data_IF_382563519690
#
_entry.id   IF_382563519690
#
_cell.length_a   1.000
_cell.length_b   1.000
_cell.length_c   1.000
_cell.angle_alpha   90.00
_cell.angle_beta   90.00
_cell.angle_gamma   90.00
#
_symmetry.space_group_name_H-M   'P 1'
#
loop_
_entity.id
_entity.type
_entity.pdbx_description
1 polymer ?
#
# COMPACT_ATOMS: atom_id res chain seq x y z
N UNK A 1 34.31 -56.92 -22.87
CA UNK A 1 33.53 -55.32 -23.40
C UNK A 1 32.40 -54.95 -22.91
N UNK A 2 32.64 -53.89 -21.72
CA UNK A 2 31.33 -53.77 -21.09
C UNK A 2 31.41 -52.34 -21.49
N UNK A 3 30.02 -51.60 -22.16
CA UNK A 3 29.90 -49.80 -22.71
C UNK A 3 29.17 -49.53 -21.44
N UNK A 4 30.03 -48.52 -20.86
CA UNK A 4 29.65 -47.66 -20.01
C UNK A 4 29.27 -46.19 -20.48
N UNK A 5 27.54 -46.71 -20.63
CA UNK A 5 26.69 -45.36 -20.67
C UNK A 5 26.65 -44.14 -19.50
N UNK A 6 27.40 -42.81 -19.78
CA UNK A 6 27.02 -41.89 -19.31
C UNK A 6 25.91 -41.07 -19.40
N UNK A 7 24.94 -41.45 -18.20
CA UNK A 7 23.82 -40.54 -18.07
C UNK A 7 24.45 -39.13 -17.69
N UNK A 8 23.83 -38.38 -18.85
CA UNK A 8 23.85 -37.04 -18.65
C UNK A 8 22.39 -36.29 -17.96
N UNK A 9 22.34 -36.12 -16.73
CA UNK A 9 21.33 -35.86 -16.05
C UNK A 9 21.02 -34.41 -17.06
N UNK A 10 20.57 -33.84 -17.65
CA UNK A 10 19.68 -32.15 -17.89
C UNK A 10 18.81 -31.94 -16.42
N UNK A 11 19.44 -30.98 -16.02
CA UNK A 11 18.88 -29.96 -15.25
C UNK A 11 18.39 -29.00 -16.05
N UNK A 12 16.71 -29.58 -16.06
CA UNK A 12 15.81 -28.75 -16.80
C UNK A 12 15.21 -27.31 -15.73
N UNK A 13 15.89 -26.66 -15.10
CA UNK A 13 15.72 -25.30 -14.26
C UNK A 13 14.12 -25.00 -14.94
N UNK A 14 12.71 -25.18 -14.42
CA UNK A 14 11.80 -24.96 -14.66
C UNK A 14 11.80 -23.21 -13.86
N UNK A 15 11.98 -22.48 -14.65
CA UNK A 15 11.70 -21.56 -14.59
C UNK A 15 10.41 -20.80 -14.53
N UNK A 16 9.43 -20.93 -13.12
CA UNK A 16 8.23 -20.44 -13.00
C UNK A 16 7.95 -19.12 -12.85
N UNK A 17 7.37 -18.75 -14.13
CA UNK A 17 6.82 -17.23 -14.69
C UNK A 17 6.15 -16.83 -13.59
N UNK A 18 6.25 -16.70 -12.11
CA UNK A 18 4.88 -16.08 -11.61
C UNK A 18 5.35 -14.57 -12.19
N UNK A 19 3.53 -14.50 -13.17
CA UNK A 19 3.68 -12.84 -13.59
C UNK A 19 2.41 -12.57 -12.71
N UNK A 20 3.15 -12.37 -11.29
CA UNK A 20 2.37 -11.02 -10.93
C UNK A 20 3.52 -9.70 -10.72
N UNK A 21 2.54 -8.87 -11.15
CA UNK A 21 2.97 -7.51 -11.38
C UNK A 21 4.38 -6.84 -10.27
N UNK A 22 5.18 -7.33 -10.59
CA UNK A 22 6.12 -6.81 -9.46
C UNK A 22 6.80 -5.49 -10.33
N UNK A 23 6.48 -4.00 -9.83
CA UNK A 23 7.07 -3.04 -10.52
C UNK A 23 8.42 -2.88 -10.09
N UNK A 24 9.78 -3.77 -9.79
CA UNK A 24 10.96 -3.86 -9.45
C UNK A 24 11.51 -4.72 -10.15
N UNK A 25 12.65 -4.16 -10.65
CA UNK A 25 13.60 -4.85 -11.68
C UNK A 25 14.51 -5.64 -10.95
N UNK A 26 14.77 -7.08 -11.04
CA UNK A 26 15.39 -8.10 -10.60
C UNK A 26 16.92 -8.21 -11.08
N UNK A 27 17.58 -8.31 -10.57
CA UNK A 27 18.99 -8.19 -11.20
C UNK A 27 19.60 -9.74 -10.68
N UNK A 28 20.07 -10.74 -11.38
CA UNK A 28 20.55 -11.83 -11.48
C UNK A 28 21.04 -12.25 -9.65
N UNK A 29 20.69 -12.86 -9.50
CA UNK A 29 20.84 -13.45 -7.75
C UNK A 29 22.79 -14.01 -7.50
N UNK A 30 23.45 -13.29 -6.82
CA UNK A 30 24.70 -13.68 -6.24
C UNK A 30 24.73 -14.25 -4.76
N UNK A 31 26.28 -14.64 -4.87
CA UNK A 31 26.26 -15.08 -3.54
C UNK A 31 25.87 -14.04 -2.57
N UNK A 32 25.77 -12.85 -3.10
CA UNK A 32 25.78 -11.22 -2.06
C UNK A 32 24.08 -11.08 -1.87
N UNK A 33 23.51 -12.06 -2.82
CA UNK A 33 22.20 -11.99 -2.21
C UNK A 33 21.28 -11.47 -3.98
N UNK A 34 19.77 -11.15 -3.63
CA UNK A 34 18.88 -10.73 -4.52
C UNK A 34 19.09 -9.23 -4.81
N UNK A 35 19.29 -8.54 -5.78
CA UNK A 35 19.52 -6.87 -5.70
C UNK A 35 18.20 -6.57 -6.48
N UNK A 36 17.62 -5.52 -5.81
CA UNK A 36 16.23 -4.80 -6.43
C UNK A 36 16.46 -3.36 -6.68
N UNK A 37 15.57 -2.67 -7.90
CA UNK A 37 15.63 -1.11 -7.76
C UNK A 37 13.90 -1.02 -8.17
N UNK A 38 13.51 0.05 -7.60
CA UNK A 38 11.91 0.77 -7.99
C UNK A 38 12.08 1.58 -8.20
N UNK A 39 11.39 2.50 -9.17
CA UNK A 39 11.32 3.07 -9.44
C UNK A 39 10.13 4.49 -8.72
N UNK A 40 10.00 5.01 -8.04
CA UNK A 40 9.51 6.10 -7.06
C UNK A 40 7.77 6.19 -7.55
N UNK A 41 7.43 6.17 -8.63
CA UNK A 41 6.01 6.42 -9.44
C UNK A 41 5.71 4.91 -9.05
N UNK A 42 6.27 3.62 -9.02
CA UNK A 42 5.91 2.13 -8.95
C UNK A 42 5.43 1.88 -7.62
N UNK A 43 4.69 2.54 -6.69
CA UNK A 43 3.70 2.22 -5.31
C UNK A 43 3.01 1.00 -5.55
N UNK A 44 2.62 0.58 -5.13
CA UNK A 44 1.71 -0.75 -4.65
C UNK A 44 0.32 -0.11 -5.42
N UNK A 45 -0.29 -0.88 -6.15
CA UNK A 45 -1.66 -0.88 -6.33
C UNK A 45 -2.93 -1.08 -5.61
N UNK A 46 -2.09 -2.06 -4.47
CA UNK A 46 -3.13 -3.00 -3.94
C UNK A 46 -3.26 -2.17 -1.90
N UNK A 47 -2.84 -1.30 -2.22
CA UNK A 47 -3.13 -0.82 -0.30
C UNK A 47 -3.88 0.65 -0.78
N UNK A 48 -4.97 0.29 0.18
CA UNK A 48 -6.11 1.37 0.65
C UNK A 48 -6.05 1.66 1.87
N UNK A 49 -6.12 2.82 2.36
CA UNK A 49 -7.09 3.55 4.08
C UNK A 49 -8.22 2.70 3.42
N UNK A 50 -8.93 2.49 4.85
CA UNK A 50 -10.50 1.92 5.16
C UNK A 50 -11.60 3.33 5.02
N UNK A 51 -10.97 4.57 5.04
CA UNK A 51 -11.42 6.28 5.16
C UNK A 51 -10.30 7.37 5.01
N UNK A 52 -10.86 8.16 3.99
CA UNK A 52 -9.79 9.49 4.44
C UNK A 52 -9.22 9.64 5.91
N UNK A 53 -10.42 9.75 6.59
CA UNK A 53 -10.02 9.86 8.23
C UNK A 53 -8.92 9.03 9.36
N UNK A 54 -8.57 7.84 8.27
CA UNK A 54 -7.44 6.90 8.82
C UNK A 54 -6.49 7.54 8.68
N UNK A 55 -5.75 8.40 7.42
CA UNK A 55 -4.91 9.47 7.75
C UNK A 55 -4.41 9.86 9.09
N UNK A 56 -4.88 9.98 10.26
CA UNK A 56 -4.59 10.73 11.20
C UNK A 56 -4.08 9.36 11.93
N UNK A 57 -4.68 7.96 12.13
CA UNK A 57 -4.53 6.88 12.45
C UNK A 57 -3.77 6.59 12.13
N UNK A 58 -3.06 6.40 10.95
CA UNK A 58 -1.92 6.19 9.60
C UNK A 58 -0.71 7.03 10.61
N UNK A 59 -0.65 7.94 10.65
CA UNK A 59 0.23 8.80 10.96
C UNK A 59 0.73 8.89 11.80
N UNK A 60 -0.51 8.02 13.36
CA UNK A 60 -0.34 8.34 14.55
C UNK A 60 0.80 7.11 15.01
N UNK A 61 -0.23 5.60 13.90
CA UNK A 61 0.80 4.69 14.55
C UNK A 61 1.93 4.29 14.21
N UNK A 62 2.02 5.09 12.11
CA UNK A 62 3.95 4.60 12.20
C UNK A 62 4.60 5.85 12.83
N UNK A 63 3.89 6.80 13.44
CA UNK A 63 5.41 7.75 15.15
C UNK A 63 5.86 6.34 15.96
N UNK A 64 5.01 6.23 16.50
CA UNK A 64 5.33 5.32 17.54
C UNK A 64 5.01 3.66 17.93
N UNK A 65 4.20 3.36 16.22
CA UNK A 65 3.79 1.86 16.45
C UNK A 65 2.68 1.68 17.03
N UNK A 66 2.01 2.53 18.08
CA UNK A 66 0.66 2.72 18.73
C UNK A 66 0.18 3.53 18.41
N UNK A 67 -1.34 3.58 18.84
CA UNK A 67 -2.23 4.69 18.68
C UNK A 67 -2.36 5.74 19.83
N UNK A 68 -2.11 7.13 19.98
CA UNK A 68 -1.96 7.77 21.32
C UNK A 68 -2.59 8.77 21.18
N UNK A 69 -3.68 9.30 20.37
CA UNK A 69 -5.06 10.21 20.42
C UNK A 69 -5.56 9.54 20.65
N UNK A 70 -6.70 10.32 21.56
CA UNK A 70 -8.07 9.42 22.01
C UNK A 70 -9.05 9.34 20.28
N UNK A 71 -9.09 10.42 19.65
CA UNK A 71 -9.94 10.07 18.56
C UNK A 71 -9.44 8.84 18.10
N UNK A 72 -7.91 8.45 17.40
CA UNK A 72 -7.60 7.77 16.61
C UNK A 72 -7.78 6.33 17.75
N UNK A 73 -7.21 6.58 18.59
CA UNK A 73 -7.90 4.71 19.07
C UNK A 73 -9.33 4.85 19.32
N UNK A 74 -10.35 5.73 19.50
CA UNK A 74 -11.82 5.47 19.58
C UNK A 74 -12.04 4.53 17.96
N UNK A 75 -11.72 5.23 16.61
CA UNK A 75 -11.47 4.52 15.60
C UNK A 75 -10.63 3.36 15.06
N UNK A 76 -10.05 2.92 15.95
CA UNK A 76 -9.27 1.85 15.89
C UNK A 76 -10.34 0.29 15.59
N UNK A 77 -10.09 -0.29 14.61
CA UNK A 77 -11.12 -0.72 13.41
C UNK A 77 -11.24 -2.38 14.78
N UNK A 78 -11.79 -3.29 14.37
CA UNK A 78 -12.11 -4.43 15.21
C UNK A 78 -12.21 -5.24 14.56
N UNK A 79 -10.86 -6.58 14.13
CA UNK A 79 -11.33 -7.40 13.60
C UNK A 79 -12.38 -8.48 12.93
N UNK A 80 -13.14 -8.62 14.62
CA UNK A 80 -14.50 -9.59 14.52
C UNK A 80 -15.70 -8.37 13.44
N UNK A 81 -15.85 -9.20 12.58
CA UNK A 81 -16.92 -9.26 11.26
C UNK A 81 -16.44 -8.28 10.15
N UNK A 82 -15.14 -8.18 10.00
CA UNK A 82 -13.99 -7.42 9.10
C UNK A 82 -14.75 -8.11 7.66
N UNK A 83 -15.08 -7.47 6.53
CA UNK A 83 -15.34 -8.37 5.73
C UNK A 83 -14.89 -7.68 4.38
N UNK A 84 -14.22 -8.47 3.10
CA UNK A 84 -13.59 -7.61 2.11
C UNK A 84 -14.05 -8.37 1.23
N UNK A 85 -14.86 -7.52 0.22
CA UNK A 85 -15.55 -8.05 -0.95
C UNK A 85 -14.71 -7.47 -2.24
N UNK A 86 -14.45 -7.63 -3.45
CA UNK A 86 -14.08 -7.68 -4.57
C UNK A 86 -14.76 -8.09 -5.90
N UNK A 87 -15.30 -7.12 -6.84
CA UNK A 87 -16.29 -7.78 -7.63
C UNK A 87 -15.81 -8.48 -8.93
N UNK A 88 -16.82 -9.39 -9.42
CA UNK A 88 -16.25 -10.51 -9.97
C UNK A 88 -17.77 -10.71 -11.03
N UNK A 89 -16.95 -11.38 -12.20
CA UNK A 89 -18.13 -11.60 -13.33
C UNK A 89 -18.66 -13.09 -13.01
N UNK A 90 -17.87 -13.89 -12.42
CA UNK A 90 -17.84 -15.58 -12.22
C UNK A 90 -19.85 -15.39 -11.40
N UNK A 91 -20.29 -16.41 -11.68
CA UNK A 91 -21.57 -16.54 -10.73
C UNK A 91 -21.59 -18.13 -10.38
N UNK A 92 -20.67 -18.30 -9.18
CA UNK A 92 -20.32 -19.09 -7.91
C UNK A 92 -21.23 -18.87 -6.50
N UNK A 93 -21.31 -19.59 -5.89
CA UNK A 93 -22.86 -20.01 -4.53
C UNK A 93 -22.08 -19.23 -3.55
N UNK A 94 -20.66 -18.23 -3.55
CA UNK A 94 -20.12 -17.11 -2.22
C UNK A 94 -20.44 -15.86 -3.02
N UNK A 95 -21.33 -15.51 -3.95
CA UNK A 95 -21.50 -13.98 -4.58
C UNK A 95 -23.05 -13.26 -3.87
N UNK A 96 -22.57 -12.40 -3.65
CA UNK A 96 -23.73 -11.50 -3.43
C UNK A 96 -23.71 -9.57 -4.34
N UNK A 97 -24.76 -9.42 -4.77
CA UNK A 97 -25.17 -8.49 -5.27
C UNK A 97 -24.35 -7.10 -4.18
N UNK A 98 -23.92 -6.23 -4.68
CA UNK A 98 -23.74 -4.96 -3.28
C UNK A 98 -23.71 -3.70 -4.63
N UNK A 99 -24.25 -2.99 -3.01
CA UNK A 99 -24.09 -1.50 -3.29
C UNK A 99 -22.98 -0.66 -2.68
N UNK A 100 -21.90 -0.28 -3.43
CA UNK A 100 -20.67 0.49 -2.85
C UNK A 100 -20.67 1.72 -2.52
N UNK A 101 -20.45 2.24 -1.69
CA UNK A 101 -20.33 3.79 -1.87
C UNK A 101 -19.31 4.33 -1.22
N UNK A 102 -18.31 5.33 -1.91
CA UNK A 102 -16.71 6.22 -1.23
C UNK A 102 -17.18 6.84 0.36
N UNK A 103 -18.63 7.50 0.00
CA UNK A 103 -18.64 8.34 1.15
C UNK A 103 -19.50 7.53 2.56
N UNK A 104 -19.85 6.38 2.60
CA UNK A 104 -20.92 5.51 3.16
C UNK A 104 -20.92 5.90 4.76
N UNK A 105 -22.12 6.32 5.60
CA UNK A 105 -22.20 6.86 6.89
C UNK A 105 -21.83 5.55 7.54
N UNK A 106 -22.00 5.99 8.69
CA UNK A 106 -21.83 4.64 9.76
C UNK A 106 -23.41 4.35 9.26
N UNK A 107 -23.49 2.36 9.77
CA UNK A 107 -25.04 2.13 9.99
C UNK A 107 -25.92 2.63 10.90
N UNK A 108 -27.17 3.29 10.69
CA UNK A 108 -27.91 3.73 11.53
C UNK A 108 -28.56 2.82 12.86
N UNK A 109 -28.83 3.23 14.25
CA UNK A 109 -29.16 2.62 15.35
C UNK A 109 -30.53 1.37 14.88
N UNK A 110 -30.91 1.80 13.70
CA UNK A 110 -32.04 0.56 13.57
C UNK A 110 -31.09 -0.77 12.87
N UNK A 111 -30.48 -0.35 12.66
CA UNK A 111 -29.56 -1.89 12.23
C UNK A 111 -29.15 -1.79 10.78
N UNK A 112 -30.18 -1.33 10.19
CA UNK A 112 -29.99 -0.81 8.38
C UNK A 112 -30.32 0.20 7.95
N UNK A 113 -29.65 0.57 6.50
CA UNK A 113 -29.82 1.80 5.51
C UNK A 113 -30.93 1.57 5.25
N UNK A 114 -31.26 2.70 4.81
CA UNK A 114 -32.65 2.93 3.98
C UNK A 114 -32.36 2.70 2.47
N UNK A 115 -33.79 2.44 1.98
CA UNK A 115 -34.26 1.51 0.40
C UNK A 115 -33.16 2.21 -0.41
N UNK A 116 -32.77 3.50 -0.41
CA UNK A 116 -32.08 4.35 -1.38
C UNK A 116 -30.08 3.34 -1.29
N UNK A 117 -29.85 3.16 -0.48
CA UNK A 117 -28.81 2.67 -0.42
C UNK A 117 -29.02 1.68 -1.48
N UNK A 118 -29.84 0.54 -1.54
CA UNK A 118 -29.99 -0.78 -2.22
C UNK A 118 -30.25 -0.67 -3.86
N UNK A 119 -30.73 0.59 -4.15
CA UNK A 119 -31.18 0.50 -5.38
C UNK A 119 -29.94 0.70 -6.89
N UNK A 120 -30.09 0.00 -7.42
CA UNK A 120 -29.01 0.29 -8.11
C UNK A 120 -28.88 1.35 -9.01
N UNK A 121 -27.17 0.97 -9.21
CA UNK A 121 -26.64 2.79 -9.70
C UNK A 121 -25.41 2.78 -9.87
N UNK A 122 -24.86 3.49 -10.39
CA UNK A 122 -23.11 3.64 -10.81
C UNK A 122 -23.07 5.67 -11.05
N UNK A 123 -22.04 5.61 -9.84
CA UNK A 123 -21.80 7.09 -9.91
C UNK A 123 -20.01 7.82 -10.14
N UNK A 124 -19.27 7.02 -10.87
CA UNK A 124 -17.73 6.82 -11.03
C UNK A 124 -17.06 7.65 -9.85
N UNK A 125 -16.35 7.35 -9.51
CA UNK A 125 -15.62 7.56 -8.19
C UNK A 125 -16.28 7.65 -7.06
N UNK A 126 -17.91 7.59 -6.66
CA UNK A 126 -18.95 7.61 -5.42
C UNK A 126 -19.48 6.30 -5.28
N UNK A 127 -19.96 5.79 -6.34
CA UNK A 127 -21.12 4.28 -6.04
C UNK A 127 -20.79 3.72 -7.39
N UNK A 128 -20.73 2.18 -6.54
CA UNK A 128 -21.23 1.30 -7.76
C UNK A 128 -22.12 -0.15 -7.32
N UNK A 129 -22.64 -0.60 -7.94
CA UNK A 129 -23.91 -1.60 -7.85
C UNK A 129 -23.14 -2.59 -8.70
N UNK A 130 -22.99 -4.09 -8.39
CA UNK A 130 -22.56 -5.25 -9.09
C UNK A 130 -22.34 -6.39 -8.37
N UNK A 131 -21.80 -7.49 -8.89
CA UNK A 131 -21.80 -8.88 -8.12
C UNK A 131 -20.09 -8.97 -7.78
N UNK A 132 -20.33 -9.64 -5.94
CA UNK A 132 -19.18 -9.11 -5.49
C UNK A 132 -18.51 -10.71 -4.81
N UNK A 133 -17.59 -11.24 -4.83
CA UNK A 133 -17.08 -12.05 -3.81
C UNK A 133 -16.32 -11.80 -2.68
N UNK A 134 -16.68 -12.54 -1.70
CA UNK A 134 -15.96 -12.12 -0.46
C UNK A 134 -14.69 -12.24 -0.83
N UNK A 135 -13.15 -11.79 -0.40
CA UNK A 135 -12.32 -12.26 -0.33
C UNK A 135 -11.93 -13.69 1.54
N UNK A 136 -11.10 -14.57 1.18
CA UNK A 136 -10.89 -15.16 2.48
C UNK A 136 -9.44 -14.45 3.05
N UNK A 137 -9.33 -14.29 4.16
CA UNK A 137 -8.58 -14.23 5.21
C UNK A 137 -6.88 -14.13 4.78
N UNK A 138 -6.62 -15.12 3.68
CA UNK A 138 -4.99 -15.39 3.15
C UNK A 138 -5.11 -14.48 2.06
N UNK A 139 -6.39 -13.98 1.46
CA UNK A 139 -6.02 -12.74 -0.10
C UNK A 139 -5.35 -11.51 0.45
N UNK A 140 -5.61 -11.14 2.04
CA UNK A 140 -5.95 -9.86 2.29
C UNK A 140 -4.61 -9.63 3.48
N UNK A 141 -4.41 -8.64 4.14
CA UNK A 141 -4.15 -8.02 5.69
C UNK A 141 -4.27 -6.71 5.84
N UNK A 142 -4.71 -6.74 7.12
CA UNK A 142 -5.14 -5.35 7.91
C UNK A 142 -4.36 -4.82 9.09
N UNK A 143 -4.06 -3.43 8.98
CA UNK A 143 -3.71 -3.09 9.72
C UNK A 143 -4.90 -2.01 10.52
N UNK A 144 -5.70 -2.95 11.89
CA UNK A 144 -6.31 -1.96 12.55
C UNK A 144 -6.47 -1.23 13.08
N UNK A 145 -4.56 -0.93 13.59
CA UNK A 145 -4.68 0.30 14.32
C UNK A 145 -4.59 1.15 13.62
N UNK A 146 -3.47 1.37 12.34
CA UNK A 146 -4.04 2.17 11.10
C UNK A 146 -4.50 2.37 10.40
N UNK A 147 -5.35 1.59 10.11
CA UNK A 147 -7.32 1.52 9.63
C UNK A 147 -6.34 1.58 8.06
N UNK A 148 -5.77 0.76 7.57
CA UNK A 148 -5.35 0.45 6.20
C UNK A 148 -5.17 -0.88 5.45
N UNK A 149 -5.66 -1.60 4.78
CA UNK A 149 -5.71 -2.69 4.12
C UNK A 149 -4.80 -2.63 3.05
N UNK A 150 -3.82 -4.07 2.91
CA UNK A 150 -3.19 -4.65 1.72
C UNK A 150 -3.65 -5.90 0.84
N UNK A 151 -3.78 -5.82 -0.22
CA UNK A 151 -4.33 -7.17 -0.99
C UNK A 151 -3.44 -7.73 -1.59
N UNK A 152 -3.65 -8.72 -1.03
CA UNK A 152 -2.88 -9.99 -1.66
C UNK A 152 -2.78 -10.77 -3.22
N UNK A 153 -3.70 -10.09 -4.17
CA UNK A 153 -4.48 -10.39 -4.98
C UNK A 153 -4.18 -9.19 -5.65
N UNK A 154 -4.16 -9.17 -7.04
CA UNK A 154 -4.37 -7.72 -8.34
C UNK A 154 -5.83 -7.82 -8.44
N UNK A 155 -6.58 -6.91 -8.49
CA UNK A 155 -7.48 -6.31 -8.68
C UNK A 155 -7.44 -5.26 -9.99
N UNK A 156 -7.97 -5.76 -11.24
CA UNK A 156 -8.23 -4.97 -12.43
C UNK A 156 -8.40 -3.40 -11.93
N UNK A 157 -8.01 -2.33 -12.74
CA UNK A 157 -8.05 -1.34 -13.07
C UNK A 157 -9.43 -0.36 -12.74
N UNK A 158 -10.19 -1.18 -13.87
CA UNK A 158 -11.83 -0.88 -14.09
C UNK A 158 -12.68 -1.77 -13.06
N UNK A 159 -11.88 -2.20 -11.49
CA UNK A 159 -12.74 -2.87 -10.98
C UNK A 159 -12.79 -2.56 -9.50
N UNK A 160 -13.82 -2.66 -8.80
CA UNK A 160 -14.22 -2.20 -7.26
C UNK A 160 -13.90 -2.87 -6.54
N UNK A 161 -13.69 -2.59 -4.96
CA UNK A 161 -13.13 -3.16 -3.92
C UNK A 161 -13.68 -2.34 -2.77
N UNK A 162 -14.50 -3.28 -1.96
CA UNK A 162 -15.29 -2.85 -0.66
C UNK A 162 -14.81 -3.29 0.58
N UNK A 163 -15.53 -2.78 1.76
CA UNK A 163 -15.43 -3.20 3.19
C UNK A 163 -16.63 -2.99 3.55
N UNK A 164 -16.58 -4.18 5.04
CA UNK A 164 -17.69 -3.48 5.98
C UNK A 164 -16.56 -4.01 7.25
N UNK A 165 -16.73 -3.05 7.97
CA UNK A 165 -16.22 -2.80 9.49
C UNK A 165 -16.91 -2.24 10.61
N UNK A 166 -16.47 -2.56 11.79
CA UNK A 166 -16.30 -1.82 12.84
C UNK A 166 -15.23 -0.83 13.57
N UNK A 167 -15.74 0.26 14.11
CA UNK A 167 -14.70 1.05 15.06
C UNK A 167 -15.22 0.73 16.63
N UNK A 168 -14.19 0.40 17.07
CA UNK A 168 -14.14 -0.48 18.42
C UNK A 168 -14.30 0.56 19.60
N UNK A 169 -14.08 1.93 19.66
CA UNK A 169 -14.42 2.54 20.71
C UNK A 169 -15.58 3.50 20.30
N UNK A 170 -15.81 3.99 19.33
CA UNK A 170 -17.53 4.69 18.86
C UNK A 170 -18.01 3.59 18.55
N UNK A 171 -18.03 2.24 18.20
CA UNK A 171 -19.29 1.44 17.83
C UNK A 171 -19.73 1.24 16.45
N UNK A 172 -18.99 2.39 16.10
CA UNK A 172 -19.80 2.81 14.89
C UNK A 172 -19.54 1.84 13.47
N UNK A 173 -20.66 0.97 12.83
CA UNK A 173 -20.68 -0.09 12.24
C UNK A 173 -20.20 0.50 10.20
N UNK A 174 -19.79 0.41 9.52
CA UNK A 174 -19.41 0.60 8.19
C UNK A 174 -19.76 -0.43 7.48
N UNK A 175 -21.40 -0.79 6.61
CA UNK A 175 -21.93 -1.67 5.54
C UNK A 175 -22.61 -2.69 6.31
N UNK A 176 -22.72 -3.22 5.77
CA UNK A 176 -23.88 -5.25 6.14
C UNK A 176 -23.05 -6.39 6.16
N UNK A 177 -22.76 -6.50 7.32
CA UNK A 177 -21.59 -7.62 7.10
C UNK A 177 -22.74 -9.00 6.92
N UNK A 178 -22.35 -9.70 5.97
CA UNK A 178 -22.69 -10.95 4.84
C UNK A 178 -23.48 -12.04 5.99
N UNK A 179 -22.84 -12.13 7.53
CA UNK A 179 -23.88 -13.55 8.29
C UNK A 179 -24.82 -12.58 8.51
N UNK A 180 -24.76 -11.89 8.92
CA UNK A 180 -26.29 -11.19 10.10
C UNK A 180 -27.51 -10.30 8.54
N UNK A 181 -27.13 -10.52 7.38
CA UNK A 181 -27.82 -10.14 6.37
C UNK A 181 -29.49 -10.57 5.63
N UNK A 182 -30.26 -10.05 6.07
CA UNK A 182 -31.50 -10.20 5.63
C UNK A 182 -32.26 -10.14 4.13
N UNK A 183 -31.17 -9.23 3.86
CA UNK A 183 -31.76 -8.86 2.63
C UNK A 183 -30.83 -9.29 1.13
N UNK A 184 -31.59 -9.38 -0.14
CA UNK A 184 -31.23 -9.62 -0.96
C UNK A 184 -29.30 -8.96 -1.58
N UNK A 185 -29.11 -7.89 -1.25
CA UNK A 185 -28.05 -6.86 -1.81
C UNK A 185 -27.61 -6.36 -0.43
N UNK A 186 -26.36 -6.90 -0.43
CA UNK A 186 -25.23 -5.83 0.47
C UNK A 186 -24.95 -4.11 0.38
N UNK A 187 -24.44 -3.45 1.69
CA UNK A 187 -24.51 -2.49 1.60
C UNK A 187 -23.26 -2.11 2.08
N UNK A 188 -22.04 -1.75 1.05
CA UNK A 188 -20.40 -2.11 1.26
C UNK A 188 -19.63 -0.61 1.39
N UNK A 189 -18.66 -0.17 2.27
CA UNK A 189 -17.81 1.08 2.09
C UNK A 189 -16.85 0.66 0.90
N UNK A 190 -16.70 1.44 -0.16
CA UNK A 190 -16.04 1.04 -0.68
C UNK A 190 -14.73 1.90 -0.55
N UNK A 191 -13.28 1.31 -0.75
CA UNK A 191 -11.85 1.73 -0.84
C UNK A 191 -11.47 1.28 -2.44
N UNK A 192 -11.45 0.45 -3.01
CA UNK A 192 -11.28 1.06 -4.06
C UNK A 192 -12.52 1.58 -5.08
N UNK A 193 -12.44 2.61 -6.47
CA UNK A 193 -13.20 2.46 -7.37
C UNK A 193 -12.55 1.98 -8.43
N UNK A 194 -12.91 2.09 -9.83
CA UNK A 194 -12.41 1.43 -11.18
C UNK A 194 -12.41 2.89 -11.64
N UNK A 195 -11.17 2.92 -12.48
CA UNK A 195 -10.74 3.98 -13.45
C UNK A 195 -11.11 5.34 -12.86
N UNK A 196 -10.59 5.46 -11.72
CA UNK A 196 -10.41 6.78 -11.23
C UNK A 196 -9.29 7.72 -11.66
N UNK A 197 -9.64 8.93 -11.70
CA UNK A 197 -9.05 10.03 -12.01
C UNK A 197 -8.79 11.03 -10.89
N UNK A 198 -7.86 11.50 -10.55
CA UNK A 198 -6.98 11.66 -9.41
C UNK A 198 -7.44 13.52 -9.37
N UNK A 199 -8.12 14.75 -10.48
CA UNK A 199 -8.89 15.63 -10.37
C UNK A 199 -10.73 15.86 -9.87
N UNK A 200 -10.93 14.45 -10.65
CA UNK A 200 -12.49 14.45 -10.31
C UNK A 200 -12.91 13.54 -9.24
N UNK A 201 -12.30 12.23 -8.69
CA UNK A 201 -12.43 11.30 -8.24
C UNK A 201 -10.87 11.19 -6.67
N UNK A 202 -11.31 12.67 -6.22
CA UNK A 202 -10.46 12.75 -5.20
C UNK A 202 -10.63 12.12 -3.73
N UNK A 203 -11.69 11.97 -3.34
CA UNK A 203 -11.72 10.52 -2.01
C UNK A 203 -10.94 9.09 -2.88
N UNK A 204 -11.45 8.85 -3.80
CA UNK A 204 -11.00 7.43 -4.19
C UNK A 204 -9.72 7.46 -4.36
N UNK A 205 -8.96 8.65 -4.85
CA UNK A 205 -7.55 8.84 -5.20
C UNK A 205 -6.71 9.22 -3.84
N UNK A 206 -7.44 9.41 -2.65
CA UNK A 206 -6.86 10.01 -1.69
C UNK A 206 -6.84 8.51 -0.64
N UNK A 207 -8.17 7.70 -0.95
CA UNK A 207 -7.60 6.61 -0.09
C UNK A 207 -6.76 5.38 -1.01
N UNK A 208 -6.01 5.45 -1.93
CA UNK A 208 -5.44 4.98 -2.52
C UNK A 208 -4.20 5.29 -1.69
N UNK A 209 -2.83 4.43 -1.17
CA UNK A 209 -1.72 4.18 -0.39
C UNK A 209 -0.63 4.12 -1.56
N UNK A 210 0.07 5.70 -1.64
CA UNK A 210 0.98 6.05 -2.88
C UNK A 210 2.27 5.87 -2.24
N UNK A 211 2.06 5.70 -1.02
CA UNK A 211 3.43 5.09 0.01
C UNK A 211 3.87 3.48 0.71
N UNK A 212 3.48 2.76 -0.65
CA UNK A 212 4.06 1.39 -0.41
C UNK A 212 4.72 0.87 -1.39
N UNK A 213 5.85 0.51 -1.20
CA UNK A 213 6.67 -0.26 -2.16
C UNK A 213 6.88 -1.82 -2.01
N UNK A 214 6.50 -2.87 -2.74
CA UNK A 214 6.86 -4.19 -2.97
C UNK A 214 7.62 -4.09 -3.44
N UNK A 215 8.85 -5.08 -2.72
CA UNK A 215 10.27 -5.48 -3.07
C UNK A 215 9.37 -7.05 -3.95
N UNK A 216 10.32 -7.20 -5.14
CA UNK A 216 9.96 -8.30 -5.28
C UNK A 216 10.25 -9.64 -5.05
N UNK A 217 10.55 -9.75 -4.17
CA UNK A 217 11.44 -11.10 -3.63
C UNK A 217 11.02 -11.28 -2.01
N UNK A 218 10.04 -12.19 -1.94
CA UNK A 218 9.87 -12.53 -0.98
C UNK A 218 10.21 -14.50 -0.31
N UNK A 219 10.21 -14.58 0.84
CA UNK A 219 9.35 -13.72 2.33
C UNK A 219 11.05 -12.94 2.79
N UNK A 220 10.59 -11.85 3.12
CA UNK A 220 11.88 -11.19 3.74
C UNK A 220 12.48 -11.61 4.83
N UNK A 221 13.79 -11.63 5.03
CA UNK A 221 14.15 -11.95 6.39
C UNK A 221 15.38 -10.62 6.50
N UNK A 222 14.80 -9.89 8.05
CA UNK A 222 16.10 -9.53 8.25
C UNK A 222 17.21 -8.88 8.23
N UNK A 223 18.07 -10.40 8.58
CA UNK A 223 19.39 -11.01 8.35
C UNK A 223 19.79 -10.56 6.66
N UNK A 224 20.31 -9.53 6.23
CA UNK A 224 20.54 -9.61 5.23
C UNK A 224 20.03 -9.05 4.09
N UNK A 225 19.09 -8.08 4.84
CA UNK A 225 18.34 -7.41 3.86
C UNK A 225 18.80 -5.59 4.17
N UNK A 226 19.38 -5.42 2.67
CA UNK A 226 19.60 -3.59 2.63
C UNK A 226 18.47 -2.72 2.00
N UNK A 227 18.11 -2.08 2.25
CA UNK A 227 17.10 -0.66 1.70
C UNK A 227 17.71 0.53 1.44
N UNK A 228 17.69 0.98 1.02
CA UNK A 228 18.28 2.48 0.02
C UNK A 228 17.17 3.47 -0.36
N UNK A 229 17.41 4.79 -0.16
CA UNK A 229 16.44 5.72 -0.79
C UNK A 229 17.74 6.90 -1.55
N UNK A 230 17.83 6.78 -2.72
CA UNK A 230 18.83 7.63 -3.06
C UNK A 230 18.17 9.02 -3.95
N UNK A 231 18.49 9.45 -3.71
CA UNK A 231 18.55 10.93 -4.74
C UNK A 231 19.49 11.21 -5.79
N UNK A 232 18.83 11.15 -7.44
CA UNK A 232 19.40 11.25 -8.43
C UNK A 232 19.21 12.96 -8.75
N UNK A 233 20.82 13.77 -8.89
CA UNK A 233 20.41 14.79 -9.34
C UNK A 233 20.51 14.89 -10.71
N UNK A 234 19.61 15.32 -11.76
CA UNK A 234 19.23 15.36 -13.16
C UNK A 234 20.93 15.99 -13.94
N UNK A 235 21.33 16.71 -13.15
CA UNK A 235 22.69 17.77 -13.95
C UNK A 235 23.75 16.41 -13.40
N UNK A 236 23.48 16.03 -12.86
CA UNK A 236 24.46 14.81 -12.43
C UNK A 236 24.30 13.23 -11.62
N UNK A 237 24.07 12.14 -12.79
CA UNK A 237 23.34 11.27 -12.34
C UNK A 237 23.86 10.10 -11.72
N UNK A 238 24.71 10.45 -10.78
CA UNK A 238 25.19 9.52 -10.12
C UNK A 238 24.67 9.55 -8.78
N UNK A 239 23.55 8.35 -7.89
CA UNK A 239 22.95 8.68 -6.95
C UNK A 239 23.39 8.60 -5.79
N UNK A 240 22.96 9.42 -5.05
CA UNK A 240 23.83 9.87 -3.63
C UNK A 240 22.49 9.12 -2.47
N UNK A 241 22.97 8.95 -1.31
CA UNK A 241 22.01 8.52 -0.46
C UNK A 241 21.28 9.66 0.40
N UNK A 242 22.26 10.96 -0.29
CA UNK A 242 21.95 12.22 0.19
C UNK A 242 21.14 13.36 -0.76
N UNK A 243 20.52 14.24 0.28
CA UNK A 243 19.79 15.71 -0.47
C UNK A 243 20.99 16.57 -1.07
N UNK A 244 20.70 17.80 -1.42
CA UNK A 244 21.95 18.94 -1.39
C UNK A 244 21.94 19.13 -0.16
N UNK A 245 21.46 19.59 0.46
CA UNK A 245 21.12 19.77 2.06
C UNK A 245 22.20 18.71 2.78
N UNK A 246 22.19 17.83 2.29
CA UNK A 246 23.47 16.60 3.10
C UNK A 246 22.71 16.33 4.18
N UNK A 247 20.94 16.07 4.22
CA UNK A 247 19.89 15.06 4.80
C UNK A 247 20.23 13.69 3.84
N UNK A 248 20.23 12.70 4.76
CA UNK A 248 19.62 11.54 4.16
C UNK A 248 18.33 11.24 3.96
N UNK A 249 18.35 10.71 2.42
CA UNK A 249 16.89 10.45 2.02
C UNK A 249 15.97 9.36 2.42
N UNK A 250 16.70 8.66 3.11
CA UNK A 250 16.38 7.88 3.94
C UNK A 250 15.31 7.93 5.27
N UNK A 251 16.18 9.08 6.12
CA UNK A 251 15.39 9.85 7.37
C UNK A 251 14.70 10.83 6.28
N UNK A 252 14.93 11.48 5.68
CA UNK A 252 13.92 12.33 5.19
C UNK A 252 12.20 11.64 4.84
N UNK A 253 12.37 10.12 3.74
CA UNK A 253 11.58 9.81 3.77
C UNK A 253 10.54 9.01 5.35
N UNK A 254 10.72 9.06 6.03
CA UNK A 254 11.00 8.91 7.59
C UNK A 254 11.47 7.01 7.79
N UNK A 255 12.51 6.65 6.69
CA UNK A 255 12.38 5.11 7.27
C UNK A 255 13.78 4.69 8.09
N UNK A 256 14.56 5.98 8.58
CA UNK A 256 15.87 6.09 9.17
C UNK A 256 15.12 7.16 10.43
N UNK A 257 14.31 6.43 11.60
CA UNK A 257 14.17 7.54 12.86
C UNK A 257 14.56 7.01 13.94
N UNK A 258 15.16 5.88 14.16
CA UNK A 258 15.55 4.85 15.32
C UNK A 258 16.92 4.11 15.46
N UNK A 259 17.85 4.36 16.37
CA UNK A 259 19.08 3.60 16.39
C UNK A 259 18.93 1.90 16.75
N UNK A 260 19.13 1.06 15.68
CA UNK A 260 19.51 0.16 15.22
C UNK A 260 17.87 -0.53 15.11
N UNK A 261 17.76 -1.58 15.82
CA UNK A 261 15.68 -1.74 15.56
C UNK A 261 15.20 -1.62 17.20
N UNK A 262 15.70 -0.66 17.66
CA UNK A 262 15.10 -0.45 18.96
C UNK A 262 14.28 0.72 19.11
N UNK A 263 13.45 0.85 20.03
CA UNK A 263 12.60 2.26 20.28
C UNK A 263 13.34 3.66 20.31
N UNK A 264 14.77 3.74 20.62
CA UNK A 264 15.51 4.83 21.00
C UNK A 264 15.09 5.54 19.45
N UNK A 265 15.05 6.83 19.92
CA UNK A 265 14.74 7.83 18.75
C UNK A 265 16.09 8.58 17.89
N UNK A 266 16.77 8.35 16.99
CA UNK A 266 18.15 8.52 16.07
C UNK A 266 18.05 8.92 15.18
N UNK A 267 19.22 8.76 14.19
CA UNK A 267 19.40 8.27 12.50
C UNK A 267 20.64 7.45 12.81
N UNK A 268 20.43 6.40 12.29
CA UNK A 268 22.28 5.49 12.42
C UNK A 268 22.13 5.28 10.65
N UNK A 269 21.35 5.68 9.86
CA UNK A 269 21.81 5.16 8.33
C UNK A 269 21.28 4.40 8.06
N UNK A 270 20.31 3.23 8.63
CA UNK A 270 20.12 2.23 8.33
C UNK A 270 18.41 2.40 8.35
N UNK A 271 18.23 1.14 7.37
CA UNK A 271 16.47 1.11 7.41
C UNK A 271 16.00 0.38 8.64
N UNK A 272 15.00 1.18 9.23
CA UNK A 272 14.22 0.67 10.25
C UNK A 272 13.12 -0.61 9.78
N UNK A 273 13.96 -1.75 9.85
CA UNK A 273 13.06 -2.54 9.69
C UNK A 273 11.92 -3.05 10.70
N UNK A 274 11.04 -2.78 10.76
CA UNK A 274 9.76 -3.30 11.73
C UNK A 274 8.89 -3.81 11.21
N UNK A 275 8.83 -5.11 11.88
CA UNK A 275 7.68 -6.26 10.81
C UNK A 275 6.33 -5.43 11.57
N UNK A 276 5.42 -5.70 10.81
CA UNK A 276 4.11 -4.78 10.99
C UNK A 276 3.67 -3.33 10.50
N UNK A 277 4.91 -2.63 10.59
CA UNK A 277 4.85 -1.31 10.15
C UNK A 277 5.70 -0.78 9.18
N UNK A 278 7.19 -0.85 9.09
CA UNK A 278 7.86 -0.21 7.74
C UNK A 278 7.80 -1.37 7.13
N UNK A 279 7.56 -2.81 7.42
CA UNK A 279 7.86 -3.32 6.31
C UNK A 279 6.47 -4.95 6.55
N UNK A 280 6.07 -5.50 5.53
CA UNK A 280 5.52 -6.89 5.77
C UNK A 280 6.06 -7.67 5.46
N UNK A 281 6.61 -8.26 6.34
CA UNK A 281 7.97 -9.56 5.65
C UNK A 281 7.80 -10.55 4.86
N UNK A 282 6.18 -11.00 4.74
CA UNK A 282 5.18 -11.93 4.19
C UNK A 282 5.11 -11.38 2.70
N UNK A 283 4.94 -10.24 2.20
CA UNK A 283 4.63 -10.12 0.89
C UNK A 283 5.23 -8.86 0.19
N UNK A 284 6.82 -8.46 1.34
CA UNK A 284 7.56 -7.64 0.71
C UNK A 284 7.06 -6.53 0.76
N UNK A 285 6.07 -5.84 1.29
CA UNK A 285 5.52 -4.36 1.10
C UNK A 285 6.26 -3.60 2.00
N UNK A 286 7.01 -2.72 1.64
CA UNK A 286 8.15 -1.79 2.31
C UNK A 286 6.70 -0.32 2.32
N UNK A 287 6.55 0.06 3.74
CA UNK A 287 5.46 0.81 3.78
C UNK A 287 6.49 2.14 4.76
N UNK A 288 6.18 3.58 3.56
CA UNK A 288 7.16 4.77 4.09
C UNK A 288 6.01 4.93 5.25
N UNK A 289 6.38 6.01 6.59
CA UNK A 289 5.82 6.53 7.02
C UNK A 289 4.96 7.70 6.93
N UNK A 290 5.11 7.79 6.06
CA UNK A 290 4.66 9.76 5.52
C UNK A 290 4.37 9.44 3.93
N UNK A 291 2.67 9.43 4.24
CA UNK A 291 1.64 9.42 3.27
C UNK A 291 2.12 9.69 1.63
N UNK A 292 2.95 11.07 1.38
CA UNK A 292 3.29 11.41 0.58
C UNK A 292 5.04 11.58 0.61
N UNK A 293 5.87 10.91 0.40
CA UNK A 293 7.48 10.63 1.20
C UNK A 293 8.35 11.95 0.45
N UNK A 294 8.25 11.63 -1.13
CA UNK A 294 8.84 12.32 -2.29
C UNK A 294 8.12 14.17 -2.34
N UNK A 295 7.33 13.94 -1.56
CA UNK A 295 6.60 15.65 -1.74
C UNK A 295 7.09 16.03 -0.55
N UNK A 296 5.96 15.43 0.74
CA UNK A 296 5.89 16.21 1.82
C UNK A 296 6.86 16.55 3.38
N UNK A 297 7.37 14.42 2.49
CA UNK A 297 8.90 14.10 3.53
C UNK A 297 10.08 15.27 2.80
N UNK A 298 10.30 15.62 1.67
CA UNK A 298 11.32 16.98 0.95
C UNK A 298 11.12 18.02 1.40
N UNK A 299 9.35 18.43 0.94
CA UNK A 299 9.32 20.27 1.36
C UNK A 299 10.05 20.45 2.67
N UNK A 300 9.64 19.41 3.63
CA UNK A 300 9.61 19.75 5.27
C UNK A 300 11.42 19.88 5.62
N UNK A 301 11.95 18.82 4.78
CA UNK A 301 13.83 18.30 5.01
C UNK A 301 14.18 19.85 4.62
N UNK A 302 13.69 20.18 3.10
CA UNK A 302 14.59 21.56 2.49
C UNK A 302 13.99 22.52 3.26
N UNK A 303 13.17 22.85 3.84
CA UNK A 303 12.56 24.16 4.63
C UNK A 303 13.33 24.99 5.27
N UNK A 304 13.99 25.91 5.17
CA UNK A 304 14.95 26.95 6.32
C UNK A 304 14.07 27.52 7.14
N UNK A 305 12.83 27.89 7.07
CA UNK A 305 12.17 28.61 8.08
C UNK A 305 11.47 29.60 7.28
N UNK A 306 12.45 30.41 5.68
CA UNK A 306 11.63 31.48 5.13
C UNK A 306 11.22 30.94 4.07
N UNK A 307 11.63 29.96 3.08
CA UNK A 307 11.23 29.82 1.94
C UNK A 307 10.20 28.96 1.79
N UNK A 308 9.66 28.25 2.13
CA UNK A 308 8.77 26.90 2.49
C UNK A 308 9.55 25.67 1.54
N UNK A 309 10.44 25.56 1.41
CA UNK A 309 11.00 24.09 1.22
C UNK A 309 11.33 24.44 -0.35
N UNK A 310 12.37 23.29 -0.99
CA UNK A 310 12.79 23.25 -2.46
C UNK A 310 11.73 22.52 -3.21
N UNK A 311 10.74 23.29 -3.98
CA UNK A 311 10.18 22.75 -4.57
C UNK A 311 10.53 21.85 -5.88
N UNK A 312 12.09 22.30 -5.96
CA UNK A 312 12.46 21.12 -7.54
C UNK A 312 13.08 20.20 -7.33
N UNK A 313 12.54 19.48 -5.93
CA UNK A 313 13.35 18.47 -5.42
C UNK A 313 12.45 17.83 -5.54
N UNK A 314 10.88 18.21 -5.69
CA UNK A 314 9.59 17.18 -5.10
C UNK A 314 9.06 15.94 -6.44
N UNK A 315 8.50 15.32 -6.20
CA UNK A 315 8.02 14.43 -7.01
C UNK A 315 6.55 14.43 -7.07
N UNK A 316 6.04 16.00 -7.40
CA UNK A 316 4.74 15.89 -7.49
C UNK A 316 3.87 15.02 -8.04
N UNK A 317 4.45 14.61 -9.17
CA UNK A 317 3.32 13.77 -10.35
C UNK A 317 2.77 12.46 -9.72
N UNK A 318 3.67 12.15 -8.31
CA UNK A 318 3.19 10.47 -7.94
C UNK A 318 1.75 11.20 -7.11
N UNK A 319 1.71 12.01 -6.90
CA UNK A 319 0.03 12.24 -6.31
C UNK A 319 -0.86 12.88 -7.05
N UNK A 320 -0.59 13.02 -7.68
CA UNK A 320 -1.45 14.11 -8.29
C UNK A 320 -1.77 13.80 -10.14
N UNK A 321 -1.04 12.67 -10.65
CA UNK A 321 -1.01 11.64 -11.86
C UNK A 321 -1.54 10.69 -11.89
N UNK A 322 -2.28 9.82 -12.82
CA UNK A 322 -2.25 8.47 -13.05
C UNK A 322 -0.62 7.48 -13.36
N UNK A 323 -0.17 6.50 -12.66
CA UNK A 323 0.73 6.62 -12.82
C UNK A 323 1.56 6.04 -14.10
N UNK A 324 0.91 5.87 -15.06
CA UNK A 324 1.57 6.32 -16.88
C UNK A 324 2.04 7.52 -17.07
N UNK A 325 1.03 8.79 -16.35
CA UNK A 325 1.65 10.36 -16.99
C UNK A 325 2.78 10.58 -15.66
N UNK A 326 2.80 9.77 -14.80
CA UNK A 326 3.72 10.19 -13.48
C UNK A 326 4.87 9.48 -13.95
N UNK A 327 5.38 8.33 -14.78
CA UNK A 327 6.48 7.58 -15.14
C UNK A 327 6.97 8.73 -16.31
N UNK A 328 6.67 9.11 -17.26
CA UNK A 328 6.96 10.24 -18.04
C UNK A 328 7.14 12.03 -17.20
N UNK A 329 6.68 11.95 -16.44
CA UNK A 329 6.85 13.45 -15.77
C UNK A 329 8.47 13.83 -15.62
N UNK A 330 8.41 15.18 -15.61
CA UNK A 330 10.00 16.01 -14.90
C UNK A 330 9.82 15.28 -13.58
N UNK A 331 11.16 14.94 -12.94
CA UNK A 331 11.60 14.66 -11.78
C UNK A 331 11.08 13.00 -11.29
N UNK A 332 10.41 12.24 -12.60
CA UNK A 332 10.15 10.94 -11.88
C UNK A 332 10.90 10.01 -11.32
N UNK A 333 12.43 10.32 -11.96
CA UNK A 333 13.78 9.39 -11.57
C UNK A 333 14.36 10.13 -10.64
N UNK A 334 13.92 10.89 -10.19
CA UNK A 334 15.15 12.33 -8.67
C UNK A 334 15.53 11.40 -7.82
N UNK A 335 14.04 10.39 -7.47
CA UNK A 335 14.49 9.44 -6.56
C UNK A 335 14.66 7.69 -7.28
N UNK A 336 15.55 6.65 -6.12
CA UNK A 336 15.40 5.40 -6.60
C UNK A 336 15.37 4.45 -5.74
N UNK A 337 14.18 3.63 -5.09
CA UNK A 337 14.77 2.67 -4.07
C UNK A 337 15.57 1.73 -4.72
N UNK A 338 16.46 1.41 -3.83
CA UNK A 338 16.69 -0.19 -3.92
C UNK A 338 17.48 -0.42 -2.91
N UNK A 339 17.93 -2.18 -3.08
CA UNK A 339 18.53 -2.84 -2.08
C UNK A 339 18.80 -4.32 -2.62
N UNK A 340 18.61 -5.17 -1.53
CA UNK A 340 19.47 -6.10 -1.60
C UNK A 340 18.58 -7.43 -0.80
N UNK A 341 18.16 -8.35 -0.89
CA UNK A 341 17.64 -9.66 -0.03
C UNK A 341 18.49 -10.59 -0.55
N UNK A 342 18.84 -11.06 1.25
CA UNK A 342 19.40 -12.39 0.55
C UNK A 342 18.54 -13.64 1.43
N UNK A 343 18.40 -14.54 0.36
CA UNK A 343 17.88 -15.72 0.93
C UNK A 343 18.49 -16.68 0.93
N UNK A 344 18.68 -17.43 1.89
CA UNK A 344 19.34 -18.13 2.71
C UNK A 344 19.04 -19.34 2.54
#
# INVERSE_FOLDING_TARGET
MKKIIALHALFFSLLILLSGCTNGTIVNPTAEGQAFQINTYNYSDNHYLLDTIYKSNFIDFMAEGMLNTPENINRQISPDNFEVWVQTTNFTADRKFASMLIDLPSLPASGQYNDSFYVPGQIPGKRYFGLFRKLNSSEYYVNYQAGFIGLRINIPDNDYAGVTFKQNGTGQTFGTNSSNFTQDTLVLKMIKAGNIFPQTDTLAWEMKMKNVYRIPVIPILETGFEFQVNFVDPANPTPSPSLPNGRTVLNVVGLDRFIGHGPQLGQDNYFDFLNGRTIITETGDVIFPILRPFYDGILEATNNGFTGGDTTLICKAIYTKLKSEASIAPNNSMYIIKGRVKNF
#
